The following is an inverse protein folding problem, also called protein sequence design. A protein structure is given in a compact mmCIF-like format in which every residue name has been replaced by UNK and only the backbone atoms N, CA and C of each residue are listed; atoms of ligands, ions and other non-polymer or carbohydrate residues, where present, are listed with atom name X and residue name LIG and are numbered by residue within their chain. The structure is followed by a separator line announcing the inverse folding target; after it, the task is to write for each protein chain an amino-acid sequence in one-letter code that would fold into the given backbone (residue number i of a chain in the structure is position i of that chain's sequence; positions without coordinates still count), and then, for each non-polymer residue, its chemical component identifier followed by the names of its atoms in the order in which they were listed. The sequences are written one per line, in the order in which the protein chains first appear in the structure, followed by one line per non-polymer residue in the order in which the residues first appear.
data_IF_286592731744
#
_entry.id   IF_286592731744
#
_cell.length_a   1.000
_cell.length_b   1.000
_cell.length_c   1.000
_cell.angle_alpha   90.00
_cell.angle_beta   90.00
_cell.angle_gamma   90.00
#
_symmetry.space_group_name_H-M   'P 1'
#
loop_
_entity.id
_entity.type
_entity.pdbx_description
1 polymer ?
#
# COMPACT_ATOMS: atom_id res chain seq x y z
N UNK A 1 -26.20 3.04 -31.35
CA UNK A 1 -26.74 2.56 -32.42
C UNK A 1 -27.27 3.40 -33.59
N UNK A 2 -26.88 3.39 -34.77
CA UNK A 2 -27.41 4.56 -35.53
C UNK A 2 -28.44 4.48 -36.49
N UNK A 3 -29.13 5.42 -36.46
CA UNK A 3 -30.41 5.41 -36.54
C UNK A 3 -30.87 5.10 -38.48
N UNK A 4 -30.99 4.14 -38.98
CA UNK A 4 -31.02 3.88 -40.67
C UNK A 4 -32.60 3.75 -41.06
N UNK A 5 -32.49 4.44 -41.51
CA UNK A 5 -34.22 4.76 -42.64
C UNK A 5 -33.82 3.92 -43.78
N UNK A 6 -34.86 2.86 -43.73
CA UNK A 6 -35.26 1.92 -44.61
C UNK A 6 -36.61 1.72 -45.29
N UNK A 7 -36.76 1.65 -47.00
CA UNK A 7 -38.07 1.60 -47.25
C UNK A 7 -38.46 0.48 -46.90
N UNK A 8 -39.51 -0.01 -46.69
CA UNK A 8 -40.79 -0.64 -46.59
C UNK A 8 -40.71 -1.71 -47.99
N UNK A 9 -39.81 -2.87 -47.81
CA UNK A 9 -39.80 -3.95 -48.94
C UNK A 9 -40.69 -5.22 -48.09
N UNK A 10 -41.14 -6.10 -48.92
CA UNK A 10 -41.93 -7.53 -48.54
C UNK A 10 -41.05 -8.22 -47.52
N UNK A 11 -39.71 -8.23 -47.64
CA UNK A 11 -38.81 -9.24 -47.28
C UNK A 11 -37.26 -7.41 -47.29
N UNK A 12 -37.30 -7.16 -45.85
CA UNK A 12 -36.29 -6.26 -45.24
C UNK A 12 -35.24 -6.81 -44.70
N UNK A 13 -34.23 -7.16 -44.97
CA UNK A 13 -32.72 -7.93 -44.27
C UNK A 13 -32.35 -6.41 -43.85
N UNK A 14 -32.60 -5.88 -42.23
CA UNK A 14 -31.45 -4.33 -41.72
C UNK A 14 -30.04 -5.12 -41.05
N UNK A 15 -29.04 -5.13 -42.01
CA UNK A 15 -27.95 -5.21 -40.86
C UNK A 15 -27.47 -4.00 -40.39
N UNK A 16 -27.61 -3.95 -39.23
CA UNK A 16 -27.32 -3.00 -37.92
C UNK A 16 -26.05 -2.94 -38.00
N UNK A 17 -25.39 -1.52 -38.03
CA UNK A 17 -24.13 -1.55 -37.88
C UNK A 17 -23.68 -0.96 -36.42
N UNK A 18 -22.89 -1.75 -36.14
CA UNK A 18 -22.35 -1.22 -34.32
C UNK A 18 -22.25 -0.12 -34.44
N UNK A 19 -22.66 0.79 -33.54
CA UNK A 19 -21.95 2.43 -33.46
C UNK A 19 -20.68 2.04 -31.96
N UNK A 20 -19.73 1.33 -32.98
CA UNK A 20 -18.48 1.86 -31.90
C UNK A 20 -18.02 3.34 -32.39
N UNK A 21 -18.33 4.73 -31.50
CA UNK A 21 -17.51 5.24 -31.57
C UNK A 21 -16.59 4.54 -30.48
N UNK A 22 -14.92 4.76 -30.99
CA UNK A 22 -13.50 4.29 -30.25
C UNK A 22 -13.50 5.46 -29.53
N UNK A 23 -14.08 5.74 -28.71
CA UNK A 23 -13.75 6.75 -27.40
C UNK A 23 -11.84 7.15 -27.87
N UNK A 24 -11.39 7.96 -28.32
CA UNK A 24 -10.22 7.92 -28.30
C UNK A 24 -9.44 8.16 -26.94
N UNK A 25 -8.97 7.21 -26.26
CA UNK A 25 -8.42 7.27 -25.26
C UNK A 25 -7.20 8.32 -25.02
N UNK A 26 -7.36 9.06 -24.62
CA UNK A 26 -6.38 10.39 -24.40
C UNK A 26 -5.45 10.17 -23.16
N UNK A 27 -4.03 10.05 -23.55
CA UNK A 27 -3.25 9.62 -22.73
C UNK A 27 -2.31 11.45 -22.30
N UNK A 28 -2.24 11.34 -20.71
CA UNK A 28 -1.72 12.39 -20.58
C UNK A 28 -0.06 11.98 -20.45
N UNK A 29 1.08 12.63 -21.37
CA UNK A 29 2.45 12.87 -21.77
C UNK A 29 2.93 13.71 -20.94
N UNK A 30 4.37 13.80 -20.29
CA UNK A 30 5.06 14.72 -20.09
C UNK A 30 4.70 15.99 -19.83
N UNK A 31 4.25 16.87 -21.26
CA UNK A 31 4.09 18.39 -21.53
C UNK A 31 3.08 19.05 -22.24
N UNK A 32 1.87 17.52 -22.30
CA UNK A 32 0.42 17.49 -23.50
C UNK A 32 -0.18 15.85 -23.31
N UNK A 33 -1.50 16.13 -23.76
CA UNK A 33 -2.07 15.08 -24.29
C UNK A 33 -1.60 14.79 -25.33
N UNK A 34 -1.77 13.46 -25.61
CA UNK A 34 -1.67 12.64 -26.41
C UNK A 34 -2.89 11.51 -26.66
N UNK A 35 -3.13 11.48 -28.18
CA UNK A 35 -3.80 10.31 -28.56
C UNK A 35 -3.16 8.53 -28.12
N UNK A 36 -3.70 7.44 -27.65
CA UNK A 36 -3.03 6.56 -26.96
C UNK A 36 -2.36 5.62 -28.45
N UNK A 37 -3.50 5.84 -29.31
CA UNK A 37 -3.11 5.32 -30.97
C UNK A 37 -1.91 6.07 -31.89
N UNK A 38 -1.83 7.23 -31.45
CA UNK A 38 -0.61 7.86 -31.97
C UNK A 38 0.70 7.95 -31.00
N UNK A 39 1.02 7.49 -29.89
CA UNK A 39 1.80 7.15 -28.76
C UNK A 39 2.71 6.01 -29.09
N UNK A 40 3.63 5.92 -29.77
CA UNK A 40 4.82 5.17 -30.23
C UNK A 40 5.11 4.20 -28.92
N UNK A 41 5.21 4.87 -27.66
CA UNK A 41 5.75 4.23 -26.27
C UNK A 41 5.59 3.40 -25.56
N UNK A 42 5.89 2.52 -24.43
CA UNK A 42 4.92 1.35 -23.98
C UNK A 42 4.52 2.42 -22.24
N UNK A 43 3.13 2.80 -22.74
CA UNK A 43 2.62 3.78 -21.45
C UNK A 43 1.39 2.56 -21.20
N UNK A 44 0.68 2.73 -19.93
CA UNK A 44 -0.32 2.38 -19.37
C UNK A 44 -0.90 3.06 -18.56
N UNK A 45 -2.13 3.52 -18.96
CA UNK A 45 -3.44 4.59 -18.24
C UNK A 45 -4.19 4.11 -17.24
N UNK A 46 -4.44 4.37 -16.18
CA UNK A 46 -5.39 3.52 -14.93
C UNK A 46 -6.32 4.80 -15.20
N UNK A 47 -7.48 4.88 -15.20
CA UNK A 47 -8.32 5.96 -14.62
C UNK A 47 -8.76 5.73 -13.39
N UNK A 48 -8.71 7.04 -12.39
CA UNK A 48 -9.22 7.53 -10.96
C UNK A 48 -10.72 6.92 -10.88
N UNK A 49 -11.58 7.42 -11.76
CA UNK A 49 -13.05 7.15 -11.46
C UNK A 49 -13.11 5.41 -11.32
N UNK A 50 -12.80 4.75 -12.31
CA UNK A 50 -13.12 3.32 -12.71
C UNK A 50 -11.95 2.96 -11.25
N UNK A 51 -11.09 2.69 -11.38
CA UNK A 51 -10.01 1.73 -10.23
C UNK A 51 -10.01 2.21 -9.13
N UNK A 52 -9.55 3.54 -8.73
CA UNK A 52 -9.68 3.83 -7.53
C UNK A 52 -10.98 4.66 -6.49
N UNK A 53 -12.07 4.33 -7.32
CA UNK A 53 -13.34 5.22 -6.76
C UNK A 53 -13.92 3.99 -5.76
N UNK A 54 -13.60 2.60 -6.48
CA UNK A 54 -14.48 1.97 -5.57
C UNK A 54 -14.13 0.81 -5.09
N UNK A 55 -12.46 0.83 -4.68
CA UNK A 55 -11.72 -0.13 -3.73
C UNK A 55 -11.20 1.15 -2.61
N UNK A 56 -11.41 0.00 -1.71
CA UNK A 56 -10.93 1.20 -0.31
C UNK A 56 -9.77 0.89 -0.05
N UNK A 57 -8.46 1.54 -0.89
CA UNK A 57 -7.35 1.68 -0.45
C UNK A 57 -6.46 2.54 0.41
N UNK A 58 -5.49 2.38 1.03
CA UNK A 58 -4.98 2.68 1.86
C UNK A 58 -4.24 4.48 1.22
N UNK A 59 -3.32 3.82 -0.43
CA UNK A 59 -2.62 4.67 -0.82
C UNK A 59 -2.84 4.47 -2.59
N UNK A 60 -3.00 5.36 -3.08
CA UNK A 60 -2.73 4.61 -4.71
C UNK A 60 -2.09 3.92 -5.19
N UNK A 61 -0.98 3.65 -4.83
CA UNK A 61 -0.17 2.75 -5.05
C UNK A 61 -0.81 1.48 -4.89
N UNK A 62 -1.12 1.71 -4.00
CA UNK A 62 -2.04 0.29 -3.86
C UNK A 62 -2.74 -0.41 -4.42
N UNK A 63 -3.83 0.52 -5.18
CA UNK A 63 -4.68 0.74 -6.10
C UNK A 63 -4.34 0.13 -7.56
N UNK A 64 -2.62 0.61 -8.04
CA UNK A 64 -2.06 0.30 -9.08
C UNK A 64 -1.95 -1.15 -9.14
N UNK A 65 -1.76 -1.94 -8.09
CA UNK A 65 -1.09 -3.39 -7.89
C UNK A 65 -2.22 -4.31 -8.51
N UNK A 66 -1.69 -4.69 -9.60
CA UNK A 66 -2.63 -5.89 -10.59
C UNK A 66 -3.11 -4.88 -11.56
N UNK A 67 -3.20 -3.86 -11.91
CA UNK A 67 -3.94 -2.91 -12.60
C UNK A 67 -3.07 -2.33 -14.37
N UNK A 68 -2.15 -2.69 -14.04
CA UNK A 68 -0.88 -2.14 -14.85
C UNK A 68 -0.16 -3.54 -15.06
N UNK A 69 0.35 -4.08 -16.35
CA UNK A 69 1.12 -4.88 -16.61
C UNK A 69 2.59 -4.48 -16.42
N UNK A 70 3.56 -4.90 -16.24
CA UNK A 70 4.80 -4.90 -16.27
C UNK A 70 5.10 -4.05 -14.93
N UNK A 71 4.24 -3.85 -13.77
CA UNK A 71 4.08 -2.63 -12.47
C UNK A 71 4.45 -3.68 -11.77
N UNK A 72 5.28 -4.03 -10.87
CA UNK A 72 5.53 -4.69 -9.23
C UNK A 72 5.39 -3.90 -8.21
N UNK A 73 4.75 -4.14 -7.71
CA UNK A 73 4.12 -3.42 -5.56
C UNK A 73 4.41 -4.48 -5.08
N UNK A 74 5.28 -4.15 -3.96
CA UNK A 74 5.32 -4.60 -2.75
C UNK A 74 5.50 -3.88 -1.77
N UNK A 75 4.51 -4.18 -0.82
CA UNK A 75 4.77 -3.62 0.61
C UNK A 75 5.60 -4.21 1.50
N UNK A 76 6.37 -3.03 1.65
CA UNK A 76 7.69 -3.58 3.09
C UNK A 76 7.64 -3.44 4.50
N UNK A 77 6.03 -3.27 4.73
CA UNK A 77 5.45 -3.14 6.18
C UNK A 77 4.27 -3.02 5.69
N UNK A 78 3.17 -3.60 7.12
CA UNK A 78 2.16 -3.66 7.18
C UNK A 78 2.01 -2.03 8.13
N UNK A 79 2.52 -1.06 8.19
CA UNK A 79 2.50 -0.08 9.29
C UNK A 79 1.53 0.85 8.59
N UNK A 80 0.54 1.67 8.73
CA UNK A 80 -0.02 2.37 8.15
C UNK A 80 0.92 3.80 7.95
N UNK A 81 0.78 4.11 6.80
CA UNK A 81 1.74 4.96 6.00
C UNK A 81 2.84 4.61 5.18
N UNK A 82 3.12 3.28 5.75
CA UNK A 82 4.54 2.46 5.33
C UNK A 82 4.94 2.85 3.71
N UNK A 83 5.32 3.19 2.73
CA UNK A 83 5.41 3.03 1.77
C UNK A 83 5.63 1.45 1.08
N UNK A 84 5.47 2.01 -0.15
CA UNK A 84 5.00 0.85 -1.02
C UNK A 84 6.25 1.08 -2.22
N UNK A 85 7.08 -0.35 -2.46
CA UNK A 85 8.37 -0.34 -3.30
C UNK A 85 7.70 -0.90 -4.73
N UNK A 86 7.60 0.23 -5.65
CA UNK A 86 7.33 0.20 -6.77
C UNK A 86 8.68 -0.02 -7.57
N UNK A 87 7.91 -0.97 -8.52
CA UNK A 87 9.42 -1.66 -9.32
C UNK A 87 8.56 -1.48 -11.16
N UNK A 88 8.73 -0.86 -12.26
CA UNK A 88 8.78 -0.72 -13.55
C UNK A 88 9.47 -1.98 -14.05
N UNK A 89 9.13 -2.84 -14.96
CA UNK A 89 10.04 -4.41 -15.74
C UNK A 89 11.22 -4.34 -14.62
N UNK A 90 10.95 -4.41 -13.66
CA UNK A 90 12.16 -5.24 -12.40
C UNK A 90 12.69 -3.89 -11.99
N UNK A 91 14.08 -4.88 -11.43
CA UNK A 91 15.24 -4.37 -11.28
C UNK A 91 16.53 -3.83 -12.18
N UNK A 92 16.35 -2.44 -12.57
CA UNK A 92 16.98 -1.61 -12.82
C UNK A 92 19.05 -1.52 -12.76
N UNK A 93 19.38 -1.04 -11.64
CA UNK A 93 20.25 -0.90 -10.89
C UNK A 93 21.03 -2.02 -9.30
N UNK A 94 21.81 -2.18 -9.02
CA UNK A 94 22.24 -2.76 -8.11
C UNK A 94 22.60 -2.22 -7.32
N UNK A 95 22.77 -0.63 -7.26
CA UNK A 95 23.62 -0.04 -6.52
C UNK A 95 23.32 1.53 -6.35
N UNK A 96 21.75 1.85 -7.23
CA UNK A 96 21.24 2.70 -7.41
C UNK A 96 19.96 2.46 -6.77
N UNK A 97 18.69 3.47 -6.75
CA UNK A 97 17.34 3.39 -6.25
C UNK A 97 17.08 2.84 -7.62
N UNK A 98 15.83 2.00 -7.15
CA UNK A 98 14.88 1.37 -8.38
C UNK A 98 13.89 2.09 -8.55
N UNK A 99 13.37 3.22 -7.70
CA UNK A 99 11.94 3.46 -7.75
C UNK A 99 12.18 4.50 -8.82
N UNK A 100 10.67 4.14 -9.65
CA UNK A 100 10.26 5.16 -10.24
C UNK A 100 10.17 6.74 -9.94
N UNK A 101 10.35 7.24 -11.34
CA UNK A 101 10.15 9.26 -10.85
C UNK A 101 8.33 9.00 -10.61
N UNK A 102 8.22 9.96 -9.87
CA UNK A 102 6.61 10.72 -9.79
C UNK A 102 6.71 11.59 -9.80
N UNK A 103 5.25 12.06 -10.93
CA UNK A 103 5.33 13.64 -11.71
C UNK A 103 3.72 14.12 -10.90
N UNK A 104 3.53 14.76 -10.40
CA UNK A 104 2.15 15.10 -9.88
C UNK A 104 1.70 16.49 -10.91
N UNK A 105 0.93 16.78 -11.80
CA UNK A 105 0.32 16.86 -12.62
C UNK A 105 1.72 18.52 -13.24
N UNK A 106 2.58 17.82 -13.55
CA UNK A 106 3.73 17.94 -14.53
C UNK A 106 4.87 18.34 -13.89
N UNK A 107 4.54 18.66 -11.88
CA UNK A 107 5.89 18.57 -10.94
C UNK A 107 6.11 17.88 -11.16
N UNK A 108 7.63 17.19 -11.12
CA UNK A 108 8.45 15.97 -10.48
C UNK A 108 8.46 16.18 -8.71
N UNK A 109 8.25 14.96 -8.19
CA UNK A 109 8.47 15.09 -6.75
C UNK A 109 9.24 14.09 -6.20
N UNK A 110 10.18 14.36 -5.38
CA UNK A 110 10.76 13.42 -4.48
C UNK A 110 10.08 12.17 -3.90
N UNK A 111 10.63 11.10 -4.66
CA UNK A 111 9.89 9.72 -3.90
C UNK A 111 10.82 9.20 -2.83
N UNK A 112 10.28 8.42 -2.00
CA UNK A 112 11.39 7.54 -0.87
C UNK A 112 10.67 8.01 0.38
N UNK A 113 10.76 7.22 1.56
CA UNK A 113 10.74 7.61 2.50
C UNK A 113 11.37 9.01 3.37
N UNK A 114 10.38 9.99 3.85
CA UNK A 114 11.91 11.24 3.95
C UNK A 114 11.64 10.71 5.76
N UNK A 115 13.11 10.75 6.55
CA UNK A 115 13.19 10.07 7.68
C UNK A 115 13.11 11.73 8.25
N UNK A 116 11.50 11.90 8.69
CA UNK A 116 11.42 12.68 10.15
C UNK A 116 12.38 12.90 10.87
N UNK A 117 13.39 13.06 11.06
CA UNK A 117 14.34 13.12 12.38
C UNK A 117 13.53 14.03 13.06
N UNK A 118 12.63 13.34 13.99
CA UNK A 118 11.88 13.92 15.34
C UNK A 118 12.86 14.06 16.36
N UNK A 119 13.29 14.89 16.94
CA UNK A 119 13.90 15.75 17.91
C UNK A 119 14.28 14.42 18.76
N UNK A 120 13.61 13.23 18.60
CA UNK A 120 13.70 11.90 19.93
C UNK A 120 14.09 11.03 19.37
N UNK A 121 15.03 11.10 18.39
CA UNK A 121 15.33 9.32 17.95
C UNK A 121 14.43 8.52 17.21
N UNK A 122 13.01 8.81 17.46
CA UNK A 122 11.89 8.21 16.87
C UNK A 122 12.18 8.01 15.17
N UNK A 123 12.90 7.49 14.49
CA UNK A 123 12.52 7.32 13.16
C UNK A 123 11.68 7.03 12.10
N UNK A 124 10.65 7.81 12.60
CA UNK A 124 9.01 7.41 11.73
C UNK A 124 9.61 8.05 9.80
N UNK A 125 9.86 6.73 9.07
CA UNK A 125 9.91 6.61 8.03
C UNK A 125 8.94 7.64 7.41
N UNK A 126 7.83 8.67 6.77
CA UNK A 126 6.67 8.92 6.25
C UNK A 126 7.11 8.46 4.36
N UNK A 127 6.07 8.70 3.69
CA UNK A 127 6.13 8.03 2.36
C UNK A 127 5.40 9.03 2.14
N UNK A 128 5.85 10.11 1.19
CA UNK A 128 5.21 11.67 0.38
C UNK A 128 4.26 10.76 0.07
N UNK A 129 4.01 9.69 -0.95
CA UNK A 129 3.06 9.42 -1.79
C UNK A 129 1.73 9.28 -0.77
N UNK A 130 1.89 8.73 0.38
CA UNK A 130 0.90 8.87 1.28
C UNK A 130 0.23 9.78 1.38
N UNK A 131 0.46 11.06 1.53
CA UNK A 131 -0.83 12.19 1.71
C UNK A 131 -1.44 12.56 0.55
N UNK A 132 -1.19 11.74 -0.57
CA UNK A 132 -1.68 12.54 -1.85
C UNK A 132 -3.67 11.05 -1.85
N UNK A 133 -4.57 12.41 -1.50
CA UNK A 133 -5.64 11.51 -1.53
C UNK A 133 -6.17 10.78 -2.75
N UNK A 134 -6.23 9.29 -3.01
CA UNK A 134 -6.55 8.70 -4.08
C UNK A 134 -7.72 9.27 -4.83
N UNK A 135 -8.74 9.55 -4.28
CA UNK A 135 -10.20 9.92 -4.52
C UNK A 135 -9.83 11.54 -5.57
N UNK A 136 -8.97 12.07 -5.00
CA UNK A 136 -8.05 13.38 -5.96
C UNK A 136 -7.84 12.96 -7.22
N UNK A 137 -7.14 11.88 -7.94
CA UNK A 137 -6.68 11.34 -8.79
C UNK A 137 -8.12 11.61 -9.97
N UNK A 138 -7.43 12.34 -10.86
CA UNK A 138 -8.32 11.64 -12.33
C UNK A 138 -7.78 10.92 -13.16
N UNK A 139 -6.60 10.37 -13.40
CA UNK A 139 -5.20 9.58 -13.69
C UNK A 139 -4.01 9.01 -13.77
N UNK A 140 -3.48 8.20 -13.47
CA UNK A 140 -2.26 7.65 -13.52
C UNK A 140 -2.08 7.27 -14.92
N UNK A 141 -0.85 7.57 -15.51
CA UNK A 141 -0.15 7.00 -16.32
C UNK A 141 0.99 6.43 -16.43
N UNK A 142 1.86 5.02 -16.23
CA UNK A 142 2.74 4.32 -16.23
C UNK A 142 3.60 4.67 -17.48
N UNK A 143 4.58 5.28 -17.63
CA UNK A 143 5.97 5.09 -18.70
C UNK A 143 6.58 4.45 -18.73
N UNK A 144 6.80 3.35 -19.17
CA UNK A 144 7.47 2.00 -19.21
C UNK A 144 8.53 2.20 -19.53
N UNK A 145 8.71 3.17 -21.11
CA UNK A 145 9.65 3.15 -21.87
C UNK A 145 10.92 4.03 -21.94
N UNK A 146 11.90 4.40 -21.87
CA UNK A 146 12.62 4.88 -22.00
C UNK A 146 12.71 6.18 -22.86
N UNK A 147 12.21 5.52 -24.20
CA UNK A 147 11.58 6.68 -24.59
C UNK A 147 10.54 7.90 -24.39
N UNK A 148 9.71 7.34 -23.63
CA UNK A 148 8.37 8.51 -23.29
C UNK A 148 9.22 8.69 -22.03
N UNK A 149 10.01 8.52 -21.24
CA UNK A 149 10.74 8.92 -20.18
C UNK A 149 11.71 9.98 -20.45
N UNK A 150 12.25 10.07 -21.69
CA UNK A 150 13.36 10.56 -21.97
C UNK A 150 12.99 11.90 -21.76
N UNK A 151 11.89 12.78 -22.02
CA UNK A 151 11.61 13.92 -21.40
C UNK A 151 11.87 14.16 -19.83
N UNK A 152 11.78 13.40 -19.14
CA UNK A 152 12.20 13.79 -17.76
C UNK A 152 14.02 13.34 -17.57
N UNK A 153 14.64 13.12 -18.34
CA UNK A 153 16.02 13.20 -18.30
C UNK A 153 16.44 11.79 -17.60
N UNK A 154 17.68 11.84 -16.73
CA UNK A 154 18.38 10.68 -16.20
C UNK A 154 17.34 10.02 -14.83
N UNK A 155 16.49 11.12 -14.61
CA UNK A 155 15.69 10.61 -12.94
C UNK A 155 14.90 9.60 -13.81
N UNK A 156 14.64 10.22 -14.38
CA UNK A 156 13.53 8.60 -15.54
C UNK A 156 13.90 7.42 -15.91
N UNK A 157 15.19 7.14 -15.38
CA UNK A 157 15.79 5.95 -15.91
C UNK A 157 14.60 4.30 -15.50
N UNK A 158 14.37 4.42 -14.17
CA UNK A 158 13.38 3.55 -13.58
C UNK A 158 11.82 3.79 -14.18
N UNK A 159 11.71 4.36 -15.15
CA UNK A 159 10.56 4.82 -16.10
C UNK A 159 9.47 6.26 -14.72
N UNK A 160 8.47 6.60 -15.15
CA UNK A 160 7.60 7.66 -14.73
C UNK A 160 6.58 6.93 -14.75
N UNK A 161 5.97 7.38 -13.17
CA UNK A 161 4.62 7.48 -13.04
C UNK A 161 4.18 8.81 -12.77
N UNK A 162 3.24 9.28 -13.65
CA UNK A 162 2.57 10.71 -13.60
C UNK A 162 1.04 10.70 -13.17
N UNK A 163 1.05 11.07 -12.30
CA UNK A 163 -0.65 11.47 -11.75
C UNK A 163 -0.98 12.90 -11.95
N UNK A 164 -1.95 13.10 -12.66
CA UNK A 164 -2.85 13.61 -12.81
C UNK A 164 -3.99 13.89 -12.02
N UNK A 165 -4.23 14.78 -11.73
CA UNK A 165 -5.48 15.50 -10.58
C UNK A 165 -6.47 15.94 -10.55
N UNK A 166 -7.53 16.07 -9.92
CA UNK A 166 -9.06 16.67 -10.76
C UNK A 166 -9.03 17.74 -10.64
N UNK A 167 -9.22 18.44 -11.60
CA UNK A 167 -9.52 19.79 -12.19
C UNK A 167 -11.25 20.04 -11.74
N UNK A 168 -11.40 21.45 -11.86
CA UNK A 168 -13.27 22.01 -12.00
C UNK A 168 -13.25 21.39 -13.60
N UNK A 169 -14.46 21.34 -13.75
CA UNK A 169 -15.30 21.02 -14.72
C UNK A 169 -16.81 21.86 -15.02
N UNK A 170 -16.62 22.57 -16.08
CA UNK A 170 -17.71 23.79 -16.27
C UNK A 170 -19.14 23.30 -16.11
N UNK A 171 -20.25 23.36 -15.18
CA UNK A 171 -21.47 23.18 -15.24
C UNK A 171 -22.07 23.47 -13.92
N UNK A 172 -23.03 22.94 -13.53
CA UNK A 172 -23.72 23.13 -12.10
C UNK A 172 -22.67 22.76 -10.95
N UNK A 173 -22.47 23.63 -10.01
CA UNK A 173 -21.69 22.91 -8.59
C UNK A 173 -21.90 21.64 -8.32
N UNK A 174 -21.07 20.44 -7.76
CA UNK A 174 -21.20 18.98 -7.49
C UNK A 174 -20.51 18.86 -5.84
N UNK A 175 -21.15 18.79 -5.15
CA UNK A 175 -20.92 18.45 -4.05
C UNK A 175 -20.94 16.90 -3.77
N UNK A 176 -19.81 15.98 -3.50
CA UNK A 176 -19.81 14.70 -3.37
C UNK A 176 -19.25 14.56 -1.92
N UNK A 177 -19.34 13.67 -0.63
CA UNK A 177 -19.40 13.23 0.32
C UNK A 177 -19.16 11.99 0.60
N UNK A 178 -17.83 11.28 0.95
CA UNK A 178 -17.87 9.58 0.54
C UNK A 178 -17.11 9.75 2.38
N UNK A 179 -17.50 8.42 2.91
CA UNK A 179 -16.75 7.98 4.54
C UNK A 179 -16.85 6.40 4.06
N UNK A 180 -15.83 6.46 4.46
CA UNK A 180 -15.25 4.79 4.60
C UNK A 180 -15.25 4.24 6.11
N UNK A 181 -15.02 3.10 6.51
CA UNK A 181 -14.85 2.58 7.68
C UNK A 181 -14.26 1.08 7.08
N UNK A 182 -13.21 0.33 7.73
CA UNK A 182 -12.58 -0.48 7.85
C UNK A 182 -11.87 -1.39 8.75
N UNK A 183 -12.17 -2.60 8.90
CA UNK A 183 -11.09 -3.47 10.17
C UNK A 183 -10.34 -3.98 9.30
N UNK A 184 -8.97 -4.13 9.90
CA UNK A 184 -8.22 -5.02 9.04
C UNK A 184 -7.86 -6.21 10.79
N UNK A 185 -7.78 -7.46 9.84
CA UNK A 185 -6.74 -8.57 11.15
C UNK A 185 -5.94 -9.64 10.36
N UNK A 186 -5.22 -10.02 11.33
CA UNK A 186 -4.27 -10.87 10.62
C UNK A 186 -4.50 -12.00 9.59
N UNK A 187 -3.87 -11.69 8.22
CA UNK A 187 -4.27 -12.49 7.31
C UNK A 187 -4.02 -14.25 7.39
N UNK A 188 -3.09 -14.24 8.55
CA UNK A 188 -2.77 -15.62 8.63
C UNK A 188 -2.81 -15.48 10.34
N UNK A 189 -3.57 -16.73 11.37
CA UNK A 189 -3.70 -16.57 12.58
C UNK A 189 -2.30 -16.80 13.35
N UNK A 190 -1.91 -16.19 13.82
CA UNK A 190 -0.84 -16.77 14.47
C UNK A 190 -0.77 -17.78 15.32
N UNK A 191 0.49 -18.22 15.78
CA UNK A 191 0.71 -19.67 16.61
C UNK A 191 0.20 -19.34 17.58
N UNK A 192 -0.65 -19.95 18.85
CA UNK A 192 -0.83 -19.64 20.44
C UNK A 192 0.48 -20.02 20.83
N UNK A 193 0.81 -18.72 21.26
CA UNK A 193 1.62 -18.68 22.41
C UNK A 193 1.80 -19.94 23.85
N UNK A 194 2.80 -20.40 24.05
CA UNK A 194 2.84 -21.64 24.91
C UNK A 194 2.21 -20.72 26.51
N UNK A 195 1.60 -21.12 26.67
CA UNK A 195 1.16 -21.04 28.59
C UNK A 195 2.16 -21.14 29.28
N UNK A 196 2.10 -20.18 30.82
CA UNK A 196 3.26 -20.78 31.57
C UNK A 196 2.90 -22.13 32.76
N UNK A 197 2.39 -23.19 32.50
CA UNK A 197 2.68 -24.50 32.43
C UNK A 197 2.99 -24.90 31.27
N UNK A 198 3.30 -24.29 29.93
CA UNK A 198 3.41 -25.28 29.13
C UNK A 198 4.84 -24.98 28.61
N UNK A 199 5.60 -24.06 28.95
CA UNK A 199 6.92 -23.37 29.24
C UNK A 199 7.68 -24.30 30.41
N UNK A 200 6.79 -24.24 31.47
CA UNK A 200 7.61 -24.60 32.52
C UNK A 200 7.97 -26.33 32.21
N UNK A 201 6.63 -27.19 31.27
CA UNK A 201 7.02 -28.69 31.23
C UNK A 201 8.10 -28.46 29.86
N UNK A 202 7.99 -27.96 28.82
CA UNK A 202 9.21 -27.30 27.72
C UNK A 202 10.31 -27.01 28.49
N UNK A 203 10.61 -26.26 29.56
CA UNK A 203 11.81 -25.78 30.25
C UNK A 203 12.85 -27.47 30.82
N UNK A 204 11.35 -27.47 31.74
CA UNK A 204 11.73 -29.04 31.90
C UNK A 204 12.53 -30.45 30.93
N UNK A 205 11.58 -30.61 30.44
CA UNK A 205 12.25 -31.56 29.23
C UNK A 205 13.29 -31.25 28.62
N UNK A 206 13.79 -29.96 28.35
CA UNK A 206 14.56 -29.33 27.51
C UNK A 206 15.87 -29.89 28.78
N UNK A 207 15.86 -29.37 30.09
CA UNK A 207 17.49 -29.45 30.73
C UNK A 207 16.75 -31.03 31.41
N UNK A 208 15.98 -31.63 31.64
CA UNK A 208 16.12 -33.13 31.80
C UNK A 208 16.76 -33.78 29.92
N UNK A 209 16.69 -33.81 29.03
CA UNK A 209 17.38 -33.97 27.84
C UNK A 209 18.29 -33.52 27.52
N UNK A 210 19.05 -32.24 28.42
CA UNK A 210 20.46 -31.92 28.30
C UNK A 210 20.79 -32.29 29.59
N UNK A 211 20.63 -32.88 30.31
CA UNK A 211 21.72 -33.38 31.58
C UNK A 211 21.45 -35.02 31.18
N UNK A 212 20.83 -35.96 31.01
CA UNK A 212 20.90 -37.39 30.57
C UNK A 212 21.95 -37.44 29.58
N UNK A 213 21.76 -36.11 28.26
CA UNK A 213 22.96 -36.66 27.20
C UNK A 213 24.29 -35.86 27.63
N UNK A 214 24.09 -34.78 28.01
CA UNK A 214 25.62 -34.11 28.40
C UNK A 214 26.20 -33.94 29.74
N UNK A 215 24.89 -34.09 30.35
CA UNK A 215 25.06 -33.50 32.03
C UNK A 215 25.10 -32.43 32.61
N UNK A 216 25.47 -32.20 33.61
CA UNK A 216 24.40 -30.84 34.22
C UNK A 216 26.36 -29.86 34.50
N UNK A 217 25.32 -29.35 33.96
CA UNK A 217 26.95 -27.92 33.58
C UNK A 217 27.32 -27.76 35.13
N UNK A 218 28.73 -27.70 35.08
CA UNK A 218 29.54 -26.70 36.39
C UNK A 218 29.05 -25.14 36.24
N UNK A 219 29.80 -24.77 36.87
CA UNK A 219 29.64 -23.12 37.59
C UNK A 219 30.08 -22.37 36.11
N UNK A 220 31.38 -23.16 35.60
CA UNK A 220 32.10 -22.34 34.69
C UNK A 220 31.02 -22.66 32.76
N UNK A 221 30.32 -23.45 33.12
CA UNK A 221 29.28 -24.30 31.98
C UNK A 221 29.71 -25.59 31.26
N UNK A 222 31.11 -26.46 32.01
CA UNK A 222 31.52 -27.40 31.45
C UNK A 222 30.46 -28.74 31.62
N UNK A 223 30.44 -29.76 30.75
CA UNK A 223 30.26 -30.74 31.44
C UNK A 223 30.61 -31.86 31.54
N UNK A 224 30.07 -32.73 32.42
CA UNK A 224 31.38 -33.80 32.91
C UNK A 224 30.67 -35.02 32.50
N UNK A 225 30.00 -35.23 31.53
CA UNK A 225 29.23 -36.22 31.28
C UNK A 225 27.60 -36.67 31.46
N UNK A 226 27.14 -37.59 30.69
CA UNK A 226 25.61 -37.68 31.21
C UNK A 226 25.49 -37.97 33.03
N UNK A 227 24.18 -37.62 33.03
CA UNK A 227 23.89 -37.41 34.56
C UNK A 227 23.14 -38.86 34.88
N UNK A 228 23.12 -39.02 36.30
CA UNK A 228 21.84 -40.51 36.61
C UNK A 228 20.50 -39.76 36.46
N UNK A 229 19.65 -40.44 36.08
CA UNK A 229 18.43 -40.03 35.68
C UNK A 229 17.47 -39.49 36.86
N UNK A 230 18.22 -39.54 38.28
CA UNK A 230 17.51 -38.90 39.40
C UNK A 230 17.89 -37.41 39.20
N UNK A 231 19.74 -36.97 39.05
CA UNK A 231 20.25 -35.98 39.29
C UNK A 231 19.85 -35.17 37.92
N UNK A 232 19.34 -36.17 37.10
CA UNK A 232 18.46 -35.48 35.72
C UNK A 232 17.10 -34.75 36.04
N UNK A 233 16.13 -35.29 36.97
CA UNK A 233 15.02 -34.73 37.09
C UNK A 233 15.15 -33.70 38.00
N UNK A 234 15.96 -33.80 39.02
CA UNK A 234 16.47 -32.80 40.17
C UNK A 234 16.78 -31.43 39.29
N UNK A 235 17.99 -32.01 38.60
CA UNK A 235 18.42 -30.50 37.77
C UNK A 235 17.14 -30.01 37.03
N UNK A 236 16.39 -30.41 36.16
CA UNK A 236 15.46 -30.23 35.25
C UNK A 236 14.19 -29.18 36.28
N UNK A 237 14.07 -30.02 37.40
CA UNK A 237 13.03 -29.26 38.11
C UNK A 237 12.88 -27.93 38.67
N UNK A 238 14.79 -28.03 39.14
CA UNK A 238 15.21 -26.72 39.63
C UNK A 238 15.19 -25.56 38.62
N UNK A 239 15.66 -26.02 37.36
CA UNK A 239 16.05 -25.32 36.17
C UNK A 239 14.12 -24.47 35.68
N UNK A 240 13.52 -25.60 35.70
CA UNK A 240 12.11 -25.29 35.18
C UNK A 240 11.75 -24.28 36.73
N UNK A 241 11.49 -24.56 37.43
CA UNK A 241 11.12 -23.25 38.34
C UNK A 241 11.72 -22.14 38.55
N UNK A 242 13.13 -22.17 38.18
CA UNK A 242 13.96 -20.50 38.15
C UNK A 242 13.27 -20.17 37.01
N UNK A 243 13.49 -20.79 35.80
CA UNK A 243 13.42 -20.09 34.24
C UNK A 243 12.04 -19.80 33.77
N UNK A 244 11.40 -20.17 34.09
CA UNK A 244 9.56 -20.86 34.07
C UNK A 244 8.80 -20.94 34.51
N UNK A 245 8.07 -19.56 35.46
CA UNK A 245 7.22 -19.88 36.75
C UNK A 245 5.72 -20.37 35.78
N UNK A 246 5.45 -21.77 36.17
CA UNK A 246 4.08 -22.27 35.81
C UNK A 246 2.49 -21.23 36.25
N UNK A 247 2.70 -19.95 37.02
CA UNK A 247 2.03 -19.24 37.69
C UNK A 247 1.89 -18.03 36.67
N UNK A 248 2.89 -17.56 35.74
CA UNK A 248 3.07 -16.54 35.04
C UNK A 248 3.01 -16.54 33.67
N UNK A 249 1.91 -15.89 33.66
CA UNK A 249 1.61 -16.32 31.97
C UNK A 249 1.20 -14.69 31.45
N UNK A 250 1.66 -14.30 30.50
CA UNK A 250 1.32 -13.16 29.92
C UNK A 250 1.27 -13.30 28.39
N UNK A 251 0.05 -12.70 27.87
CA UNK A 251 -0.17 -12.43 26.67
C UNK A 251 0.29 -11.32 26.01
N UNK A 252 1.64 -11.45 25.64
CA UNK A 252 2.45 -10.49 24.69
C UNK A 252 1.60 -10.20 23.31
N UNK A 253 0.70 -10.79 22.79
CA UNK A 253 0.19 -10.74 21.74
C UNK A 253 -1.13 -9.27 22.25
N UNK A 254 -1.78 -10.06 23.15
CA UNK A 254 -2.64 -8.63 23.51
C UNK A 254 -1.54 -7.56 24.35
N UNK A 255 -0.32 -7.72 24.95
CA UNK A 255 -0.11 -7.01 25.40
C UNK A 255 0.29 -5.81 24.21
N UNK A 256 0.75 -6.33 23.60
CA UNK A 256 1.31 -4.92 21.98
C UNK A 256 0.52 -4.71 20.68
N UNK A 257 -0.41 -5.94 20.52
CA UNK A 257 -1.25 -6.10 19.17
C UNK A 257 -2.76 -5.69 19.89
N UNK A 258 -3.23 -4.83 19.21
CA UNK A 258 -4.66 -4.84 18.85
C UNK A 258 -5.38 -6.02 18.18
N UNK A 259 -6.69 -6.44 19.25
CA UNK A 259 -7.33 -7.09 18.28
C UNK A 259 -7.47 -7.11 17.29
N UNK A 260 -7.76 -5.45 16.61
CA UNK A 260 -8.72 -5.49 14.87
C UNK A 260 -7.46 -4.10 14.66
N UNK A 261 -7.12 -3.62 13.81
CA UNK A 261 -6.79 -2.79 12.84
C UNK A 261 -8.00 -1.57 12.52
N UNK A 262 -8.06 -0.52 12.53
CA UNK A 262 -8.70 0.28 12.25
C UNK A 262 -8.95 1.21 11.35
N UNK A 263 -9.59 1.19 10.25
CA UNK A 263 -9.37 2.74 9.16
C UNK A 263 -10.85 3.24 9.34
N UNK A 264 -10.47 4.82 9.06
CA UNK A 264 -11.70 5.52 8.69
C UNK A 264 -10.95 6.86 7.99
N UNK A 265 -11.91 7.36 6.76
CA UNK A 265 -11.42 8.04 6.06
C UNK A 265 -12.96 9.00 5.60
N UNK A 266 -12.70 10.15 5.64
CA UNK A 266 -13.98 10.89 5.78
C UNK A 266 -13.48 11.96 4.35
N UNK A 267 -14.48 11.96 2.88
CA UNK A 267 -13.90 13.14 2.05
C UNK A 267 -14.64 14.00 1.63
N UNK A 268 -14.47 15.11 1.60
CA UNK A 268 -15.41 16.41 0.82
C UNK A 268 -15.19 16.67 -0.30
N UNK A 269 -15.76 16.64 -1.23
CA UNK A 269 -15.16 17.86 -2.60
C UNK A 269 -16.52 18.19 -2.97
N UNK A 270 -16.03 19.63 -3.58
CA UNK A 270 -16.78 20.79 -4.28
C UNK A 270 -16.21 20.62 -5.86
N UNK A 271 -17.08 20.71 -7.15
CA UNK A 271 -16.69 20.88 -8.12
C UNK A 271 -17.75 21.61 -9.13
N UNK A 272 -16.88 22.55 -9.88
CA UNK A 272 -17.73 23.71 -10.60
C UNK A 272 -17.37 24.89 -11.14
N UNK A 273 -18.62 25.32 -12.44
CA UNK A 273 -17.63 26.82 -12.44
C UNK A 273 -18.08 26.85 -14.15
N UNK A 274 -18.12 28.08 -14.99
CA UNK A 274 -18.08 27.79 -16.31
C UNK A 274 -17.15 27.46 -17.23
N UNK A 275 -17.29 28.12 -18.50
CA UNK A 275 -16.51 28.38 -19.20
C UNK A 275 -15.26 28.68 -19.14
N UNK A 276 -14.84 29.47 -18.32
CA UNK A 276 -13.51 30.29 -18.48
C UNK A 276 -13.41 29.94 -16.95
N UNK A 277 -13.87 30.21 -16.13
CA UNK A 277 -13.66 29.48 -14.38
C UNK A 277 -14.32 28.65 -14.26
N UNK A 278 -13.50 27.42 -13.78
CA UNK A 278 -13.72 26.42 -12.79
C UNK A 278 -12.69 25.85 -12.00
N UNK A 279 -13.42 25.06 -10.85
CA UNK A 279 -12.60 25.29 -9.46
C UNK A 279 -12.90 23.25 -8.86
N UNK A 280 -12.18 23.06 -8.26
CA UNK A 280 -12.26 21.31 -7.82
C UNK A 280 -11.69 22.10 -6.00
N UNK A 281 -12.18 21.72 -5.57
CA UNK A 281 -11.70 22.01 -3.78
C UNK A 281 -12.09 20.38 -3.03
N UNK A 282 -11.14 19.88 -2.40
CA UNK A 282 -11.14 18.67 -1.91
C UNK A 282 -10.90 19.03 -0.21
N UNK A 283 -11.34 18.27 0.50
CA UNK A 283 -10.56 17.98 1.47
C UNK A 283 -11.00 16.94 2.25
N UNK A 284 -10.09 15.88 2.87
CA UNK A 284 -10.08 14.58 3.58
C UNK A 284 -9.58 14.56 4.85
N UNK A 285 -10.43 13.92 6.06
CA UNK A 285 -9.11 13.07 7.00
C UNK A 285 -9.51 11.86 7.31
N UNK A 286 -7.83 11.44 7.35
CA UNK A 286 -7.73 10.13 6.99
C UNK A 286 -7.22 9.70 8.56
N UNK A 287 -8.18 8.36 9.46
CA UNK A 287 -6.96 7.54 10.23
C UNK A 287 -7.36 6.30 10.03
N UNK A 288 -5.90 5.77 10.08
CA UNK A 288 -5.53 4.42 10.73
C UNK A 288 -4.93 3.96 11.63
N UNK A 289 -4.99 3.26 12.20
CA UNK A 289 -4.89 2.08 13.06
C UNK A 289 -4.64 0.95 12.53
N UNK A 290 -2.82 0.84 13.16
CA UNK A 290 -2.58 -0.33 12.81
C UNK A 290 -2.61 -2.08 13.81
N UNK A 291 -2.49 -2.91 13.61
CA UNK A 291 -2.08 -3.94 14.75
C UNK A 291 -1.39 -3.47 15.80
N UNK A 292 -0.11 -3.47 15.82
CA UNK A 292 0.79 -2.73 16.56
C UNK A 292 -0.19 -1.38 17.60
N UNK A 293 0.19 -1.62 18.76
CA UNK A 293 -0.69 -0.36 19.72
C UNK A 293 0.02 0.40 19.31
N UNK A 294 0.83 0.84 19.17
CA UNK A 294 2.41 2.08 18.85
C UNK A 294 1.57 2.54 17.12
N UNK A 295 1.51 2.23 16.52
CA UNK A 295 0.80 2.24 15.04
C UNK A 295 -0.22 3.20 15.00
N UNK A 296 0.12 4.05 14.20
CA UNK A 296 -1.40 5.05 13.64
C UNK A 296 -0.64 6.18 12.82
N UNK A 297 -1.39 6.41 12.22
CA UNK A 297 -1.60 7.33 10.82
C UNK A 297 -2.70 7.82 11.08
N UNK A 298 -2.73 9.47 11.05
CA UNK A 298 -4.00 10.26 10.99
C UNK A 298 -3.20 12.02 10.57
N UNK A 299 -4.37 12.34 9.62
CA UNK A 299 -4.72 13.15 9.28
C UNK A 299 -5.52 14.34 8.24
N UNK A 300 -4.88 15.32 8.06
CA UNK A 300 -5.80 16.13 7.25
C UNK A 300 -5.40 16.39 5.54
N UNK A 301 -6.11 16.16 4.58
CA UNK A 301 -5.14 16.62 3.54
C UNK A 301 -6.27 17.47 2.75
N UNK A 302 -5.81 18.34 2.13
CA UNK A 302 -6.72 19.80 1.63
C UNK A 302 -6.00 19.74 -0.03
N UNK A 303 -6.90 20.08 -0.70
CA UNK A 303 -6.49 20.47 -2.36
C UNK A 303 -7.08 21.56 -2.91
N UNK A 304 -7.21 22.63 -3.43
CA UNK A 304 -7.76 23.08 -3.88
C UNK A 304 -7.33 23.73 -5.32
N UNK A 305 -7.97 23.80 -6.63
CA UNK A 305 -7.46 23.41 -8.13
C UNK A 305 -8.67 24.54 -8.91
N UNK A 306 -8.15 25.50 -9.27
CA UNK A 306 -8.75 26.83 -10.14
C UNK A 306 -8.30 27.10 -11.42
N UNK A 307 -8.60 27.40 -11.89
CA UNK A 307 -8.71 27.70 -13.68
C UNK A 307 -9.57 28.82 -14.08
N UNK A 308 -9.04 29.69 -14.23
CA UNK A 308 -9.20 31.08 -15.07
C UNK A 308 -8.64 31.07 -16.64
#
# INVERSE_FOLDING_TARGET
MQTQEVTIKPNVKVVMKSDSEMLDEVMVVAYGTAKKSSFTGAASSVSGDKTLKDIPVSSFEEALAGSTPGLTINSTSGQPGAGLQIRVRGTGSMNATNEPLYVIDGVPVVSGDIAVSAVNNDSKAFNVMASINPSDIENITVLKDAAAASLYGSRAANGVILITTKHGKAGKTRINFKANWGFSDWAMKNRKSVNGKQRHELTYEACYNEATIYGIPDSEGNYNGPASDADAKAYAQEMADYYADANYNVDWEDAFFRKHGSSQNYEFSAQGGDERNSFFASLAYKKEEGKAKTSSLDGFMGRINAVH
#
